data_IF_156544016433
#
_entry.id   IF_156544016433
#
_cell.length_a   1.000
_cell.length_b   1.000
_cell.length_c   1.000
_cell.angle_alpha   90.00
_cell.angle_beta   90.00
_cell.angle_gamma   90.00
#
_symmetry.space_group_name_H-M   'P 1'
#
loop_
_entity.id
_entity.type
_entity.pdbx_description
1 polymer ?
#
# COMPACT_ATOMS: atom_id res chain seq x y z
N UNK A 1 -3.79 -3.83 17.71
CA UNK A 1 -3.02 -3.39 16.71
C UNK A 1 -3.46 -3.87 15.10
N UNK A 2 -2.72 -2.75 14.46
CA UNK A 2 -3.05 -2.93 12.87
C UNK A 2 -2.01 -3.05 12.20
N UNK A 3 -0.96 -3.73 11.34
CA UNK A 3 0.05 -4.07 10.40
C UNK A 3 -0.15 -4.34 8.98
N UNK A 4 0.86 -4.50 8.63
CA UNK A 4 0.73 -5.19 7.01
C UNK A 4 0.59 -4.30 6.06
N UNK A 5 -0.46 -3.91 5.60
CA UNK A 5 -1.21 -3.14 4.91
C UNK A 5 -1.51 -1.41 5.77
N UNK A 6 -1.49 -0.47 4.87
CA UNK A 6 -1.88 0.75 5.28
C UNK A 6 -3.56 0.67 5.50
N UNK A 7 -3.83 1.43 6.78
CA UNK A 7 -5.18 0.89 7.08
C UNK A 7 -6.13 2.30 6.67
N UNK A 8 -7.26 2.00 6.14
CA UNK A 8 -8.04 3.26 5.59
C UNK A 8 -8.63 3.67 6.67
N UNK A 9 -9.48 4.68 6.53
CA UNK A 9 -10.77 5.70 7.75
C UNK A 9 -11.13 4.48 7.95
N UNK A 10 -12.24 4.28 7.06
CA UNK A 10 -13.65 3.18 7.01
C UNK A 10 -13.31 2.28 8.25
N UNK A 11 -12.07 1.10 7.42
CA UNK A 11 -11.81 0.03 8.35
C UNK A 11 -11.07 0.35 9.78
N UNK A 12 -10.89 1.62 9.56
CA UNK A 12 -9.84 2.37 11.04
C UNK A 12 -11.44 2.46 11.83
N UNK A 13 -12.27 2.91 11.78
CA UNK A 13 -13.30 3.38 12.41
C UNK A 13 -14.31 2.00 12.40
N UNK A 14 -14.35 1.03 12.01
CA UNK A 14 -14.84 0.11 12.42
C UNK A 14 -13.60 -0.66 13.46
N UNK A 15 -13.06 -1.17 13.00
CA UNK A 15 -12.06 -1.81 14.17
C UNK A 15 -12.45 -1.07 15.41
N UNK A 16 -12.30 0.57 15.37
CA UNK A 16 -12.36 0.60 16.68
C UNK A 16 -13.95 0.70 17.43
N UNK A 17 -14.62 0.88 16.74
CA UNK A 17 -16.21 0.79 17.32
C UNK A 17 -16.84 -0.56 17.30
N UNK A 18 -16.25 -1.50 16.38
CA UNK A 18 -16.86 -3.19 16.97
C UNK A 18 -15.90 -3.85 17.23
N UNK A 19 -14.40 -4.09 17.30
CA UNK A 19 -13.48 -4.59 18.17
C UNK A 19 -13.14 -3.86 19.17
N UNK A 20 -12.78 -2.60 18.82
CA UNK A 20 -11.94 -2.10 19.87
C UNK A 20 -13.63 -1.61 21.53
N UNK A 21 -14.64 -1.78 20.97
CA UNK A 21 -15.75 -1.01 21.82
C UNK A 21 -16.04 0.32 22.04
N UNK A 22 -15.55 1.62 20.79
CA UNK A 22 -15.58 2.57 21.00
C UNK A 22 -14.44 3.20 22.39
N UNK A 23 -13.89 2.42 22.81
CA UNK A 23 -12.97 2.74 23.52
C UNK A 23 -11.25 2.62 23.65
N UNK A 24 -11.11 1.44 22.90
CA UNK A 24 -9.70 0.47 22.67
C UNK A 24 -9.10 1.34 22.06
N UNK A 25 -7.59 2.26 21.89
CA UNK A 25 -6.83 2.69 21.36
C UNK A 25 -6.11 1.57 20.35
N UNK A 26 -6.42 2.11 18.98
CA UNK A 26 -6.39 1.45 17.97
C UNK A 26 -4.95 1.98 17.47
N UNK A 27 -3.66 0.89 17.90
CA UNK A 27 -2.03 1.15 17.19
C UNK A 27 -2.02 0.44 15.60
N UNK A 28 -2.37 1.66 14.97
CA UNK A 28 -1.94 1.62 13.65
C UNK A 28 -0.39 1.85 13.31
N UNK A 29 0.44 0.76 13.30
CA UNK A 29 1.62 0.45 13.34
C UNK A 29 2.55 0.31 11.66
N UNK A 30 3.46 1.12 11.51
CA UNK A 30 4.58 1.06 10.64
C UNK A 30 5.75 0.82 11.13
N UNK A 31 6.15 -0.80 10.69
CA UNK A 31 7.23 -1.62 10.29
C UNK A 31 7.46 -2.12 8.88
N UNK A 32 8.67 -2.72 9.36
CA UNK A 32 9.62 -3.69 8.02
C UNK A 32 10.22 -4.51 8.88
N UNK A 33 10.51 -6.19 8.10
CA UNK A 33 11.32 -7.02 9.09
C UNK A 33 12.69 -6.55 9.19
N UNK A 34 13.02 -5.62 8.34
CA UNK A 34 14.12 -4.84 7.88
C UNK A 34 14.93 -3.75 10.00
N UNK A 35 13.46 -3.60 10.00
CA UNK A 35 13.58 -2.45 11.06
C UNK A 35 13.75 -3.49 12.57
N UNK A 36 13.72 -4.72 12.54
CA UNK A 36 13.40 -5.61 13.60
C UNK A 36 11.95 -5.04 14.58
N UNK A 37 11.03 -4.45 14.64
CA UNK A 37 10.11 -3.60 15.36
C UNK A 37 9.69 -2.61 15.11
N UNK A 38 8.53 -2.10 15.88
CA UNK A 38 7.87 -1.18 15.35
C UNK A 38 8.23 0.43 15.51
N UNK A 39 8.21 1.32 14.19
CA UNK A 39 9.40 2.60 14.38
C UNK A 39 8.12 3.80 14.14
N UNK A 40 6.79 3.67 13.67
CA UNK A 40 6.02 4.61 13.85
C UNK A 40 5.02 3.99 14.16
N UNK A 41 4.21 4.68 15.13
CA UNK A 41 3.04 4.23 15.92
C UNK A 41 2.31 4.99 17.03
N UNK A 42 1.14 5.58 17.17
CA UNK A 42 0.62 5.64 18.30
C UNK A 42 1.08 5.60 19.23
N UNK A 43 1.14 6.47 20.51
CA UNK A 43 1.67 5.59 22.03
C UNK A 43 0.13 6.81 22.52
N UNK A 44 -0.41 4.87 23.02
CA UNK A 44 -1.46 5.37 23.86
C UNK A 44 -1.41 6.08 25.17
N UNK A 45 -2.04 6.66 25.39
CA UNK A 45 -2.21 7.76 26.41
C UNK A 45 -0.87 8.72 26.53
N UNK A 46 -0.36 9.14 25.75
CA UNK A 46 0.76 10.28 25.19
C UNK A 46 0.24 11.21 24.11
N UNK A 47 -0.95 10.69 23.00
CA UNK A 47 -1.12 11.59 21.92
C UNK A 47 -2.45 11.37 21.58
N UNK A 48 -3.34 12.29 20.79
CA UNK A 48 -4.28 11.65 20.69
C UNK A 48 -4.25 11.08 19.19
N UNK A 49 -5.26 10.49 18.98
CA UNK A 49 -5.29 9.46 17.69
C UNK A 49 -5.93 9.98 16.63
N UNK A 50 -5.05 10.10 15.32
CA UNK A 50 -5.85 10.28 14.75
C UNK A 50 -6.12 8.82 13.28
N UNK A 51 -7.22 8.74 12.91
CA UNK A 51 -7.69 7.77 11.84
C UNK A 51 -6.55 7.47 11.02
N UNK A 52 -5.91 6.08 10.57
CA UNK A 52 -5.60 5.61 9.41
C UNK A 52 -4.05 6.44 9.30
N UNK A 53 -3.49 6.72 10.59
CA UNK A 53 -2.67 7.46 10.56
C UNK A 53 -1.65 6.88 11.61
N UNK A 54 -0.03 5.82 11.07
CA UNK A 54 0.72 5.70 11.86
C UNK A 54 1.33 6.57 13.09
N UNK A 55 1.33 8.25 12.99
CA UNK A 55 1.51 9.04 14.45
C UNK A 55 3.06 9.28 14.03
N UNK A 56 3.11 8.60 15.46
CA UNK A 56 4.39 9.06 15.71
C UNK A 56 6.23 8.35 15.95
N UNK A 57 6.89 8.77 15.39
CA UNK A 57 8.19 7.84 15.87
C UNK A 57 8.35 7.23 17.10
N UNK A 58 8.84 6.11 17.02
CA UNK A 58 8.62 5.51 18.16
C UNK A 58 10.39 6.45 18.56
N UNK A 59 10.74 6.03 20.02
CA UNK A 59 11.79 6.33 20.74
C UNK A 59 13.18 5.87 20.17
N UNK A 60 14.11 6.95 19.75
CA UNK A 60 15.21 6.67 18.92
C UNK A 60 14.99 6.75 17.69
N UNK A 61 13.96 6.62 17.15
CA UNK A 61 13.75 6.71 15.68
C UNK A 61 13.54 8.07 15.00
N UNK A 62 14.67 8.22 14.12
CA UNK A 62 14.27 9.74 13.41
C UNK A 62 14.43 9.51 12.34
N UNK A 63 12.97 9.42 11.42
CA UNK A 63 12.39 9.80 10.14
C UNK A 63 13.07 10.57 9.55
N UNK A 64 12.91 10.96 8.16
CA UNK A 64 12.90 12.35 7.43
C UNK A 64 12.02 11.53 6.06
N UNK A 65 11.62 12.57 5.75
CA UNK A 65 11.09 12.32 4.23
C UNK A 65 11.58 12.89 3.35
N UNK A 66 11.89 12.45 2.14
CA UNK A 66 12.63 12.99 1.14
C UNK A 66 12.09 13.42 0.22
N UNK A 67 12.15 14.37 -0.76
CA UNK A 67 11.55 14.88 -1.82
C UNK A 67 12.27 13.80 -3.12
N UNK A 68 12.13 14.21 -4.59
CA UNK A 68 12.38 13.72 -5.36
C UNK A 68 13.79 14.13 -5.98
N UNK A 69 14.04 15.32 -5.47
CA UNK A 69 15.66 15.70 -5.86
C UNK A 69 16.37 15.65 -4.67
N UNK A 70 16.32 14.22 -3.63
CA UNK A 70 16.78 13.60 -2.90
C UNK A 70 17.06 14.95 -1.41
N UNK A 71 16.19 15.91 -1.49
CA UNK A 71 15.83 17.10 -0.23
C UNK A 71 15.48 16.73 0.80
N UNK A 72 15.67 17.03 1.85
CA UNK A 72 14.73 16.94 3.34
C UNK A 72 13.46 17.81 3.15
N UNK A 73 11.93 17.70 3.52
CA UNK A 73 10.70 17.91 3.20
C UNK A 73 10.86 18.41 4.47
N UNK A 74 11.09 19.80 4.85
CA UNK A 74 11.02 20.50 6.33
C UNK A 74 9.58 20.44 6.66
N UNK A 75 8.69 20.46 8.13
CA UNK A 75 7.42 20.40 8.36
C UNK A 75 6.61 20.04 7.63
N UNK A 76 5.36 20.01 7.43
CA UNK A 76 4.19 19.26 6.41
C UNK A 76 4.70 18.97 5.29
N UNK A 77 4.47 17.71 4.72
CA UNK A 77 4.82 17.59 3.39
C UNK A 77 4.93 15.54 3.34
N UNK A 78 4.99 15.96 1.95
CA UNK A 78 5.38 13.84 1.78
C UNK A 78 6.30 13.79 0.67
N UNK A 79 6.40 12.53 0.53
CA UNK A 79 8.30 11.72 0.04
C UNK A 79 8.09 10.67 0.13
N UNK A 80 9.42 10.29 0.21
CA UNK A 80 9.92 9.02 0.71
C UNK A 80 10.39 8.92 2.13
N UNK A 81 9.86 7.73 2.70
CA UNK A 81 10.15 7.50 3.78
C UNK A 81 11.31 7.18 3.86
N UNK A 82 12.48 8.14 5.07
CA UNK A 82 14.34 7.31 5.07
C UNK A 82 14.39 7.37 6.32
N UNK A 83 15.40 6.76 7.24
CA UNK A 83 15.82 6.87 8.76
C UNK A 83 17.04 7.65 8.60
N UNK A 84 17.17 8.48 9.83
CA UNK A 84 18.55 9.30 9.86
C UNK A 84 19.76 8.55 10.12
N UNK A 85 19.67 8.03 11.60
CA UNK A 85 20.11 6.47 12.36
C UNK A 85 20.17 5.71 12.32
N UNK A 86 20.64 4.97 12.68
CA UNK A 86 20.87 3.45 12.88
C UNK A 86 19.98 3.07 14.20
N UNK A 87 19.14 2.33 14.70
CA UNK A 87 18.24 1.88 15.85
C UNK A 87 18.95 0.35 16.47
N UNK A 88 18.45 -0.53 17.30
CA UNK A 88 19.17 -1.36 18.06
C UNK A 88 18.79 -2.59 16.54
N UNK A 89 17.50 -2.39 16.27
CA UNK A 89 16.57 -3.54 15.81
C UNK A 89 17.28 -3.46 14.02
N UNK A 90 17.95 -2.71 13.88
CA UNK A 90 18.09 -2.29 11.99
C UNK A 90 18.69 -3.71 11.78
N UNK A 91 18.13 -4.09 10.57
CA UNK A 91 18.84 -5.56 10.16
C UNK A 91 20.61 -5.28 9.26
N UNK A 92 21.00 -6.04 9.49
CA UNK A 92 22.94 -5.68 9.33
C UNK A 92 23.22 -6.54 8.07
N UNK A 93 22.12 -7.33 7.14
CA UNK A 93 22.60 -7.15 5.92
C UNK A 93 21.69 -8.55 5.42
N UNK A 94 21.62 -8.56 4.38
CA UNK A 94 20.91 -10.07 3.68
C UNK A 94 21.75 -11.03 3.75
N UNK A 95 21.24 -12.18 4.10
CA UNK A 95 22.05 -13.36 3.97
C UNK A 95 22.45 -13.38 2.65
N UNK A 96 24.53 -14.10 2.63
CA UNK A 96 24.83 -14.64 1.44
C UNK A 96 24.85 -13.42 0.42
N UNK A 97 24.47 -12.18 0.50
CA UNK A 97 23.78 -11.07 -0.42
C UNK A 97 24.45 -9.64 0.55
N UNK A 98 25.56 -8.93 0.89
CA UNK A 98 25.56 -7.75 1.18
C UNK A 98 25.59 -6.94 0.50
N UNK A 99 25.76 -6.77 -0.99
CA UNK A 99 25.61 -6.25 -2.41
C UNK A 99 24.31 -5.61 -2.16
N UNK A 100 22.84 -6.69 -2.30
CA UNK A 100 21.75 -6.19 -2.29
C UNK A 100 21.78 -5.78 -1.01
N UNK A 101 21.96 -5.70 0.29
CA UNK A 101 21.09 -5.21 1.26
C UNK A 101 22.26 -3.57 0.92
N UNK A 102 23.18 -2.93 0.41
CA UNK A 102 23.08 -1.71 0.42
C UNK A 102 22.77 -1.19 -0.61
N UNK A 103 22.80 -1.85 -1.93
CA UNK A 103 21.63 -1.30 -3.10
C UNK A 103 20.13 -0.73 -2.61
N UNK A 104 19.70 -1.86 -2.47
CA UNK A 104 18.44 -1.51 -1.65
C UNK A 104 18.34 -0.32 -1.06
N UNK A 105 18.82 -0.24 0.33
CA UNK A 105 18.39 0.79 1.26
C UNK A 105 19.59 1.77 1.25
N UNK A 106 20.57 1.80 0.73
CA UNK A 106 21.44 2.72 0.89
C UNK A 106 22.01 3.64 -0.09
N UNK A 107 21.58 3.30 -1.24
CA UNK A 107 21.92 3.93 -2.50
C UNK A 107 21.45 5.37 -2.76
N UNK A 108 19.77 5.20 -2.91
CA UNK A 108 18.82 6.41 -3.13
C UNK A 108 19.19 7.55 -2.72
N UNK A 109 19.07 7.11 -1.36
CA UNK A 109 19.86 8.48 -0.40
C UNK A 109 20.51 8.57 0.76
N UNK A 110 22.04 8.70 0.03
CA UNK A 110 23.24 8.20 1.01
C UNK A 110 23.73 8.67 2.06
N UNK A 111 23.76 7.84 2.90
CA UNK A 111 23.44 7.88 4.62
C UNK A 111 22.32 7.75 5.00
N UNK A 112 21.31 7.52 4.51
CA UNK A 112 19.95 7.51 4.96
C UNK A 112 19.44 6.03 4.57
N UNK A 113 18.77 5.31 6.06
CA UNK A 113 17.94 3.86 5.49
C UNK A 113 17.08 4.45 4.54
N UNK A 114 16.44 4.08 3.62
CA UNK A 114 15.79 3.91 2.86
C UNK A 114 14.87 2.74 3.04
N UNK A 115 13.66 3.26 3.34
CA UNK A 115 12.46 2.57 3.36
C UNK A 115 11.74 1.66 2.12
N UNK A 116 11.63 2.38 1.25
CA UNK A 116 11.30 2.15 0.43
C UNK A 116 9.71 2.45 0.42
N UNK A 117 8.82 2.75 0.93
CA UNK A 117 7.85 3.51 1.47
C UNK A 117 7.70 5.09 1.43
N UNK A 118 6.41 5.42 0.89
CA UNK A 118 6.12 7.11 0.75
C UNK A 118 5.50 7.02 1.97
N UNK A 119 5.59 8.15 2.74
CA UNK A 119 5.12 8.81 4.23
C UNK A 119 4.44 10.69 3.70
N UNK A 120 3.77 10.73 4.21
CA UNK A 120 3.14 12.17 4.76
C UNK A 120 3.42 12.45 5.91
N UNK A 121 3.94 13.86 6.75
CA UNK A 121 3.60 14.25 7.41
C UNK A 121 2.70 15.57 7.74
N UNK A 122 2.16 15.53 8.41
CA UNK A 122 1.21 16.70 8.81
C UNK A 122 1.24 17.97 9.24
N UNK A 123 1.12 18.56 9.73
CA UNK A 123 1.17 20.16 10.58
C UNK A 123 1.36 19.65 12.11
N UNK A 124 0.42 18.73 12.29
CA UNK A 124 0.96 18.51 13.97
C UNK A 124 2.21 17.48 14.06
N UNK A 125 2.70 17.02 12.68
CA UNK A 125 4.00 15.97 12.75
C UNK A 125 3.85 14.50 12.58
N UNK A 126 2.19 14.67 12.47
CA UNK A 126 2.04 13.14 12.34
C UNK A 126 2.04 12.59 11.01
N UNK A 127 2.80 11.25 11.06
CA UNK A 127 2.99 10.37 9.79
C UNK A 127 1.72 9.48 9.34
N UNK A 128 1.55 9.60 8.33
CA UNK A 128 1.01 8.33 7.34
C UNK A 128 1.37 8.28 6.09
N UNK A 129 1.07 6.63 6.78
CA UNK A 129 2.12 5.66 5.25
C UNK A 129 0.94 5.87 4.16
N UNK A 130 1.87 6.36 2.85
CA UNK A 130 1.03 6.44 1.66
C UNK A 130 1.08 4.74 0.35
N UNK A 131 1.74 4.18 1.26
CA UNK A 131 1.90 2.99 0.10
C UNK A 131 3.51 2.67 -0.14
N UNK A 132 3.71 1.83 -0.76
CA UNK A 132 5.48 1.39 -1.38
C UNK A 132 5.66 2.50 -2.50
N UNK A 133 6.52 3.03 -2.47
CA UNK A 133 7.30 3.82 -3.72
C UNK A 133 7.45 3.19 -5.21
N UNK A 134 7.58 1.72 -5.28
CA UNK A 134 7.38 0.95 -6.58
C UNK A 134 6.18 0.73 -7.08
N UNK A 135 5.10 0.49 -5.78
CA UNK A 135 3.46 0.54 -6.52
C UNK A 135 3.33 1.72 -6.79
N UNK A 136 3.76 3.09 -6.88
CA UNK A 136 3.21 4.28 -7.44
C UNK A 136 2.89 4.28 -8.94
N UNK A 137 2.04 4.39 -9.44
CA UNK A 137 1.46 4.44 -10.78
C UNK A 137 2.43 5.77 -11.48
N UNK A 138 2.73 5.92 -12.55
CA UNK A 138 2.67 7.12 -13.95
C UNK A 138 1.66 7.35 -14.76
N UNK A 139 0.94 7.33 -14.41
CA UNK A 139 -0.06 7.91 -15.68
C UNK A 139 0.05 9.63 -16.15
N UNK A 140 0.35 9.32 -17.62
CA UNK A 140 0.30 10.51 -18.27
C UNK A 140 1.39 11.35 -17.48
N UNK A 141 2.55 10.82 -16.59
CA UNK A 141 3.20 11.87 -16.18
C UNK A 141 2.51 12.28 -15.01
N UNK A 142 1.53 11.69 -14.09
CA UNK A 142 1.24 11.98 -12.39
C UNK A 142 1.50 10.89 -12.13
N UNK A 143 1.91 10.99 -10.64
CA UNK A 143 2.40 9.90 -9.99
C UNK A 143 1.15 9.68 -9.13
N UNK A 144 0.60 8.47 -9.23
CA UNK A 144 -0.84 7.93 -8.31
C UNK A 144 -0.51 6.89 -7.28
N UNK A 145 -0.76 7.36 -6.09
CA UNK A 145 -0.49 6.27 -5.27
C UNK A 145 -1.53 5.14 -5.26
N UNK A 146 -0.96 4.08 -5.38
CA UNK A 146 -2.24 2.57 -5.14
C UNK A 146 -3.16 2.66 -3.98
N UNK A 147 -2.49 3.22 -3.06
CA UNK A 147 -2.90 3.07 -2.06
C UNK A 147 -4.68 3.76 -1.74
N UNK A 148 -4.58 5.04 -2.02
CA UNK A 148 -5.56 5.91 -2.39
C UNK A 148 -6.70 5.28 -3.52
N UNK A 149 -6.41 4.87 -4.22
CA UNK A 149 -7.53 4.54 -4.96
C UNK A 149 -7.77 3.27 -4.64
N UNK A 150 -7.12 2.56 -3.88
CA UNK A 150 -8.09 0.98 -3.37
C UNK A 150 -8.92 1.77 -2.17
N UNK A 151 -8.36 3.23 -1.36
CA UNK A 151 -9.20 3.27 -0.07
C UNK A 151 -10.78 4.12 -1.08
N UNK A 152 -10.34 4.27 -1.82
CA UNK A 152 -11.29 4.86 -2.48
C UNK A 152 -12.37 3.54 -3.11
N UNK A 153 -11.80 2.99 -3.67
CA UNK A 153 -13.03 1.25 -4.11
C UNK A 153 -13.13 0.65 -3.05
N UNK A 154 -12.25 0.81 -1.83
CA UNK A 154 -12.83 0.10 -0.59
C UNK A 154 -13.99 1.07 -0.05
N UNK A 155 -13.90 2.53 -0.14
CA UNK A 155 -14.94 2.91 0.56
C UNK A 155 -16.37 2.54 -0.04
N UNK A 156 -16.85 1.66 -1.15
CA UNK A 156 -18.59 1.71 -1.32
C UNK A 156 -18.52 0.68 -0.59
N UNK A 157 -19.89 -0.35 -0.22
CA UNK A 157 -20.52 -0.43 0.66
C UNK A 157 -20.67 -2.04 0.00
N UNK A 158 -20.36 -2.38 -1.17
CA UNK A 158 -20.46 -3.68 -1.64
C UNK A 158 -18.98 -4.26 -1.75
N UNK A 159 -17.87 -3.56 -2.12
CA UNK A 159 -16.32 -4.13 -2.15
C UNK A 159 -15.84 -4.50 -0.69
N UNK A 160 -15.46 -5.54 -0.84
CA UNK A 160 -14.83 -6.29 0.45
C UNK A 160 -13.27 -6.05 0.50
N UNK A 161 -12.66 -6.33 -0.40
CA UNK A 161 -11.16 -6.11 -0.54
C UNK A 161 -11.11 -5.26 -1.88
N UNK A 162 -9.62 -4.35 -2.21
CA UNK A 162 -9.10 -4.24 -3.53
C UNK A 162 -7.62 -3.98 -3.40
N UNK A 163 -7.40 -4.35 -4.32
CA UNK A 163 -5.82 -4.00 -4.74
C UNK A 163 -5.75 -3.69 -6.31
N UNK A 164 -4.46 -2.40 -6.15
CA UNK A 164 -4.59 -1.75 -7.90
C UNK A 164 -2.66 -1.67 -7.82
N UNK A 165 -2.87 -1.48 -9.75
CA UNK A 165 -1.76 -2.19 -9.92
C UNK A 165 -1.40 -1.33 -11.24
N UNK A 166 -0.49 -0.73 -11.60
CA UNK A 166 -0.24 0.01 -12.76
C UNK A 166 0.23 -1.33 -14.03
N UNK A 167 -0.11 -1.17 -15.25
CA UNK A 167 0.05 -2.05 -15.79
C UNK A 167 0.46 -1.54 -17.60
N UNK A 168 1.29 -1.84 -18.88
CA UNK A 168 1.57 -1.18 -19.28
C UNK A 168 0.21 -0.49 -20.40
N UNK A 169 0.45 0.68 -20.81
CA UNK A 169 -0.70 1.35 -21.88
C UNK A 169 -0.33 1.95 -23.10
N UNK A 170 -0.42 2.01 -24.32
CA UNK A 170 -0.21 2.85 -25.16
C UNK A 170 -0.17 4.08 -25.66
N UNK A 171 -0.87 4.67 -24.62
CA UNK A 171 -1.10 6.36 -24.97
C UNK A 171 -0.59 6.52 -23.30
N UNK A 172 -0.72 6.20 -22.00
CA UNK A 172 -0.70 6.84 -21.00
C UNK A 172 0.70 6.34 -20.47
N UNK A 173 1.54 5.81 -21.35
CA UNK A 173 2.62 4.86 -20.65
C UNK A 173 2.65 3.85 -19.83
N UNK A 174 1.26 4.10 -18.04
CA UNK A 174 0.95 3.28 -17.91
C UNK A 174 -0.53 3.60 -17.42
N UNK A 175 -1.41 2.17 -17.23
CA UNK A 175 -2.64 2.59 -17.06
C UNK A 175 -2.93 1.88 -15.65
N UNK A 176 -3.96 2.21 -15.20
CA UNK A 176 -4.31 1.48 -13.77
C UNK A 176 -5.21 0.59 -13.71
N UNK A 177 -4.81 -0.41 -13.11
CA UNK A 177 -5.62 -1.94 -13.02
C UNK A 177 -6.26 -2.19 -11.66
N UNK A 178 -7.71 -2.01 -11.39
CA UNK A 178 -8.24 -3.17 -10.31
C UNK A 178 -8.25 -3.85 -10.11
N UNK A 179 -8.41 -4.64 -9.50
CA UNK A 179 -8.49 -5.81 -8.65
C UNK A 179 -9.46 -5.97 -7.80
N UNK A 180 -11.18 -6.24 -7.72
CA UNK A 180 -11.97 -6.21 -6.37
C UNK A 180 -12.81 -7.45 -6.23
N UNK A 181 -12.63 -7.61 -4.89
CA UNK A 181 -13.70 -8.90 -4.46
C UNK A 181 -14.94 -8.20 -3.71
N UNK A 182 -16.04 -8.84 -4.17
CA UNK A 182 -17.14 -8.21 -3.45
C UNK A 182 -17.58 -8.70 -2.58
N UNK A 183 -18.44 -8.27 -1.37
CA UNK A 183 -19.05 -8.47 -0.42
C UNK A 183 -20.06 -10.01 -0.49
N UNK A 184 -19.62 -10.79 -0.17
CA UNK A 184 -20.75 -12.07 -0.38
C UNK A 184 -22.42 -11.80 -0.82
N UNK A 185 -22.83 -12.35 -1.53
CA UNK A 185 -23.91 -12.24 -2.16
C UNK A 185 -24.20 -11.01 -3.07
N UNK A 186 -23.01 -10.26 -3.27
CA UNK A 186 -23.05 -9.27 -4.29
C UNK A 186 -22.70 -9.75 -5.68
N UNK A 187 -23.76 -9.50 -6.66
CA UNK A 187 -23.34 -9.70 -8.62
C UNK A 187 -22.88 -8.83 -8.95
N UNK A 188 -21.80 -9.58 -9.72
CA UNK A 188 -21.10 -8.85 -10.51
C UNK A 188 -21.34 -8.56 -11.90
N UNK A 189 -21.43 -6.63 -11.67
CA UNK A 189 -22.27 -7.01 -12.91
C UNK A 189 -21.61 -5.59 -13.52
N UNK A 190 -21.81 -5.10 -14.65
CA UNK A 190 -20.90 -3.73 -15.69
C UNK A 190 -21.52 -2.26 -15.06
N UNK A 191 -22.69 -1.98 -14.21
CA UNK A 191 -23.53 -1.24 -13.55
C UNK A 191 -22.23 -0.92 -12.30
N UNK A 192 -22.28 -1.86 -11.37
CA UNK A 192 -21.19 -1.83 -10.27
C UNK A 192 -19.99 -1.33 -11.02
N UNK A 193 -19.52 -1.71 -11.97
CA UNK A 193 -17.94 -1.22 -12.09
C UNK A 193 -18.11 0.19 -12.61
N UNK A 194 -19.09 0.36 -13.21
CA UNK A 194 -19.30 2.22 -13.85
C UNK A 194 -19.41 2.93 -12.27
N UNK A 195 -20.25 2.25 -11.26
CA UNK A 195 -20.17 3.02 -10.33
C UNK A 195 -19.05 3.45 -9.38
N UNK A 196 -17.88 1.99 -9.56
CA UNK A 196 -16.81 2.51 -8.78
C UNK A 196 -16.06 3.02 -9.63
N UNK A 197 -15.84 3.53 -10.84
CA UNK A 197 -15.23 4.28 -11.80
C UNK A 197 -15.69 5.70 -11.38
N UNK A 198 -17.04 5.77 -10.92
CA UNK A 198 -17.69 7.04 -10.63
C UNK A 198 -17.39 7.39 -9.08
N UNK A 199 -16.66 6.49 -7.94
CA UNK A 199 -17.26 6.83 -7.11
C UNK A 199 -15.14 7.31 -7.26
N UNK A 200 -14.63 6.65 -7.56
CA UNK A 200 -13.09 6.95 -7.70
C UNK A 200 -13.00 8.27 -8.61
N UNK A 201 -13.52 8.84 -9.56
CA UNK A 201 -13.42 9.82 -10.36
C UNK A 201 -13.95 10.71 -9.19
N UNK A 202 -14.88 10.40 -8.30
CA UNK A 202 -15.46 12.23 -7.42
C UNK A 202 -14.34 11.70 -6.17
N UNK A 203 -14.02 11.09 -5.74
CA UNK A 203 -12.99 10.77 -4.57
C UNK A 203 -11.41 11.28 -4.68
N UNK A 204 -11.13 11.55 -5.77
CA UNK A 204 -9.67 11.47 -6.01
C UNK A 204 -9.45 12.21 -7.28
N UNK A 205 -10.21 11.76 -8.13
CA UNK A 205 -10.20 13.06 -9.78
C UNK A 205 -10.28 11.72 -11.08
N UNK A 206 -10.38 12.19 -11.87
CA UNK A 206 -10.78 11.83 -13.41
C UNK A 206 -9.60 11.04 -14.01
N UNK A 207 -7.98 11.46 -13.19
CA UNK A 207 -7.08 10.47 -13.69
C UNK A 207 -6.67 9.34 -13.24
N UNK A 208 -7.02 8.98 -11.58
CA UNK A 208 -7.13 8.15 -10.67
C UNK A 208 -7.78 7.12 -11.36
N UNK A 209 -9.25 7.09 -12.59
CA UNK A 209 -10.52 6.43 -13.01
C UNK A 209 -8.99 5.45 -13.30
N UNK A 210 -9.64 3.74 -12.59
CA UNK A 210 -9.29 2.41 -13.20
C UNK A 210 -9.76 2.43 -14.92
N UNK A 211 -9.01 2.04 -15.57
CA UNK A 211 -8.71 1.86 -16.94
C UNK A 211 -9.54 0.55 -17.16
N UNK A 212 -9.14 -0.26 -16.17
CA UNK A 212 -9.53 -1.82 -16.10
C UNK A 212 -10.24 -2.26 -15.20
N UNK A 213 -11.60 -2.75 -14.36
CA UNK A 213 -11.25 -3.69 -13.42
C UNK A 213 -11.51 -5.24 -13.68
N UNK A 214 -11.18 -5.61 -12.84
CA UNK A 214 -11.21 -6.98 -12.70
C UNK A 214 -11.80 -7.61 -10.85
N UNK A 215 -13.15 -8.69 -11.68
CA UNK A 215 -13.87 -9.09 -10.29
C UNK A 215 -12.87 -10.24 -10.17
N UNK A 216 -12.63 -10.66 -8.43
CA UNK A 216 -11.98 -11.55 -7.76
C UNK A 216 -12.12 -12.02 -6.89
N UNK A 217 -12.15 -13.40 -7.01
CA UNK A 217 -12.99 -13.68 -5.65
C UNK A 217 -12.30 -13.62 -4.28
N UNK A 218 -10.77 -13.72 -4.79
CA UNK A 218 -9.59 -13.38 -3.54
C UNK A 218 -8.19 -12.90 -4.57
N UNK A 219 -7.51 -11.94 -3.34
CA UNK A 219 -6.11 -11.12 -3.90
C UNK A 219 -5.09 -12.63 -3.41
N UNK A 220 -4.14 -12.37 -4.38
CA UNK A 220 -3.41 -12.97 -3.69
C UNK A 220 -2.36 -12.67 -2.30
N UNK A 221 -2.49 -13.55 -1.39
CA UNK A 221 -2.12 -12.69 -0.12
C UNK A 221 -0.98 -14.07 0.65
N UNK A 222 -0.06 -13.34 1.12
CA UNK A 222 0.92 -14.30 1.63
C UNK A 222 0.24 -14.44 3.32
N UNK A 223 0.57 -15.59 3.80
CA UNK A 223 -0.11 -16.06 4.78
C UNK A 223 0.05 -14.77 6.22
N UNK A 224 0.64 -14.01 6.10
CA UNK A 224 0.67 -12.39 6.90
C UNK A 224 -0.32 -11.71 6.97
N UNK A 225 -0.90 -12.11 5.52
CA UNK A 225 -2.31 -11.11 5.05
C UNK A 225 -1.57 -9.73 4.06
N UNK A 226 -0.44 -9.58 3.57
CA UNK A 226 0.29 -9.03 2.51
C UNK A 226 -0.10 -9.48 1.61
N UNK A 227 -0.71 -8.34 0.44
CA UNK A 227 -0.80 -8.63 -0.63
C UNK A 227 0.65 -8.72 -1.79
N UNK A 228 0.38 -9.81 -2.82
CA UNK A 228 1.46 -9.65 -3.54
C UNK A 228 1.38 -9.09 -4.81
N UNK A 229 1.47 -8.25 -4.81
CA UNK A 229 1.24 -7.00 -5.89
C UNK A 229 2.15 -7.27 -6.99
N UNK A 230 3.66 -7.69 -6.93
CA UNK A 230 3.99 -8.41 -8.14
C UNK A 230 3.35 -9.57 -8.87
N UNK A 231 2.53 -10.26 -8.25
CA UNK A 231 1.80 -11.44 -8.65
C UNK A 231 0.93 -10.69 -9.83
N UNK A 232 -0.22 -9.47 -9.00
CA UNK A 232 -1.01 -8.70 -9.55
C UNK A 232 -0.58 -7.80 -11.08
N UNK A 233 0.56 -7.27 -10.97
CA UNK A 233 1.38 -6.99 -11.80
C UNK A 233 1.69 -7.77 -13.16
N UNK A 234 2.28 -8.88 -12.94
CA UNK A 234 2.15 -9.46 -13.76
C UNK A 234 1.04 -10.30 -14.63
N UNK A 235 -0.31 -10.41 -13.89
CA UNK A 235 -1.24 -10.89 -14.53
C UNK A 235 -1.94 -9.71 -15.23
N UNK A 236 -1.87 -8.77 -14.86
CA UNK A 236 -2.68 -7.42 -15.21
C UNK A 236 -1.75 -6.96 -16.53
N UNK A 237 -0.32 -7.70 -16.83
CA UNK A 237 0.53 -7.19 -17.88
C UNK A 237 0.42 -7.99 -18.41
N UNK A 238 -0.09 -9.47 -18.56
CA UNK A 238 -0.19 -10.42 -19.23
C UNK A 238 0.54 -11.29 -19.29
N UNK A 239 1.47 -11.42 -18.84
CA UNK A 239 2.69 -12.35 -18.07
C UNK A 239 2.60 -13.46 -17.29
N UNK A 240 2.15 -14.66 -18.03
CA UNK A 240 1.56 -15.67 -16.80
C UNK A 240 2.74 -16.96 -17.05
N UNK A 241 3.61 -16.18 -17.26
CA UNK A 241 4.79 -17.40 -17.05
C UNK A 241 5.72 -17.60 -16.00
N UNK A 242 5.77 -16.44 -15.49
CA UNK A 242 7.01 -15.92 -14.21
C UNK A 242 6.17 -15.31 -12.92
N UNK A 243 5.97 -16.01 -12.24
CA UNK A 243 4.90 -14.99 -11.06
C UNK A 243 6.04 -15.26 -9.85
N UNK A 244 7.69 -15.37 -10.24
CA UNK A 244 8.76 -15.38 -9.31
C UNK A 244 7.79 -16.39 -8.21
N UNK A 245 8.96 -16.43 -6.93
CA UNK A 245 8.77 -16.97 -5.76
C UNK A 245 7.18 -17.25 -5.21
N UNK A 246 6.48 -17.28 -5.26
CA UNK A 246 5.06 -17.88 -4.20
C UNK A 246 4.92 -18.50 -3.46
N UNK A 247 5.98 -19.35 -3.17
CA UNK A 247 6.00 -20.56 -1.43
C UNK A 247 5.37 -19.70 -0.89
N UNK A 248 4.74 -18.38 -0.15
CA UNK A 248 4.98 -17.91 0.74
C UNK A 248 2.87 -17.58 0.82
N UNK A 249 2.50 -17.77 -0.38
CA UNK A 249 1.03 -17.57 -0.70
C UNK A 249 0.24 -18.26 0.49
N UNK A 250 -0.54 -17.80 1.18
CA UNK A 250 -2.24 -18.70 1.69
C UNK A 250 -3.07 -19.27 0.88
N UNK A 251 -3.08 -18.85 -0.17
CA UNK A 251 -4.22 -19.66 -0.96
C UNK A 251 -3.34 -19.87 -2.78
N UNK A 252 -2.70 -20.32 -2.88
CA UNK A 252 -2.47 -20.58 -4.46
C UNK A 252 -2.73 -20.52 -5.43
N UNK A 253 -4.04 -21.42 -5.81
CA UNK A 253 -5.26 -21.00 -6.57
C UNK A 253 -5.64 -19.95 -6.65
N UNK A 254 -5.84 -18.89 -5.57
CA UNK A 254 -6.29 -17.39 -6.76
C UNK A 254 -5.38 -16.98 -7.52
N UNK A 255 -4.28 -17.39 -7.87
CA UNK A 255 -3.49 -17.17 -8.78
C UNK A 255 -3.58 -17.38 -10.19
N UNK A 256 -4.51 -18.55 -10.11
CA UNK A 256 -5.02 -19.55 -11.31
C UNK A 256 -6.44 -19.13 -11.73
N UNK A 257 -7.39 -18.59 -10.56
CA UNK A 257 -8.46 -18.16 -10.68
C UNK A 257 -8.17 -16.45 -11.52
N UNK A 258 -7.33 -15.91 -11.24
CA UNK A 258 -7.13 -14.26 -11.58
C UNK A 258 -6.26 -14.16 -12.74
N UNK A 259 -5.39 -15.51 -13.32
CA UNK A 259 -5.55 -15.65 -15.05
C UNK A 259 -6.41 -16.05 -15.25
N UNK A 260 -7.13 -16.94 -15.23
CA UNK A 260 -8.28 -17.33 -15.86
C UNK A 260 -9.31 -15.97 -16.34
N UNK A 261 -9.28 -14.95 -14.95
CA UNK A 261 -10.45 -13.73 -15.05
C UNK A 261 -9.66 -12.85 -16.22
N UNK A 262 -8.53 -13.06 -16.09
CA UNK A 262 -7.72 -11.81 -16.92
C UNK A 262 -8.14 -12.20 -18.35
N UNK A 263 -7.68 -13.76 -19.11
CA UNK A 263 -8.01 -14.12 -20.09
C UNK A 263 -9.22 -13.97 -20.91
N UNK A 264 -10.35 -13.49 -20.10
CA UNK A 264 -11.90 -13.02 -20.46
C UNK A 264 -12.08 -11.32 -20.81
N UNK A 265 -11.29 -10.63 -20.16
CA UNK A 265 -11.34 -9.42 -19.99
C UNK A 265 -10.28 -8.67 -21.64
N UNK A 266 -11.05 -8.67 -22.65
CA UNK A 266 -10.43 -8.16 -23.98
C UNK A 266 -9.88 -6.60 -24.10
#
# INVERSE_FOLDING_TARGET
GSVGEPLNPEAWWWFYNKVGGSRCTIVDTWWQTENGGHMILPLPGAVDIKPAKCMRPFFGVIPAIMDEDGKEVVGPGKGALCMKTAWPGMMRGVWGNPKLFKENYFSQFPGLYFSGDGAERDADGDYKITGRIDDVINVSGHRLGTAEIEAALTSHPKVAESAVVGFPHDIKGQGIYAYVTLNTGVEKDEALKKDLVALVRKEIGPIATPDLIQWADGLPQTRSGKIMRRVLRQVAAEKFEDFGDTSTLAEPHVVDDLVAERKKIK
#
